data_IF_412298549771
#
_entry.id   IF_412298549771
#
_cell.length_a   1.000
_cell.length_b   1.000
_cell.length_c   1.000
_cell.angle_alpha   90.00
_cell.angle_beta   90.00
_cell.angle_gamma   90.00
#
_symmetry.space_group_name_H-M   'P 1'
#
loop_
_entity.id
_entity.type
_entity.pdbx_description
1 polymer ?
#
# COMPACT_ATOMS: atom_id res chain seq x y z
N UNK A 1 -13.47 6.53 1.14
CA UNK A 1 -12.37 6.15 0.32
C UNK A 1 -11.66 5.47 0.95
N UNK A 2 -12.78 3.86 0.68
CA UNK A 2 -11.61 2.44 1.44
C UNK A 2 -11.46 1.97 0.32
N UNK A 3 -10.49 1.55 -0.23
CA UNK A 3 -9.56 0.94 -1.29
C UNK A 3 -10.16 -0.34 -1.59
N UNK A 4 -11.11 -0.83 -0.84
CA UNK A 4 -11.20 -2.53 -1.12
C UNK A 4 -13.31 -1.95 -1.11
N UNK A 5 -13.57 -1.22 -1.40
CA UNK A 5 -15.56 -1.40 -1.01
C UNK A 5 -14.89 -0.51 -2.80
N UNK A 6 -13.89 0.07 -3.45
CA UNK A 6 -13.76 0.86 -4.25
C UNK A 6 -13.11 -0.66 -5.31
N UNK A 7 -13.34 -1.30 -5.24
CA UNK A 7 -13.21 -3.02 -6.39
C UNK A 7 -11.57 -3.10 -5.81
N UNK A 8 -10.84 -2.82 -5.03
CA UNK A 8 -9.54 -3.02 -4.58
C UNK A 8 -9.65 -4.43 -4.14
N UNK A 9 -8.60 -5.91 -4.87
CA UNK A 9 -8.46 -6.85 -4.70
C UNK A 9 -6.93 -7.05 -3.95
N UNK A 10 -6.53 -8.39 -3.99
CA UNK A 10 -5.21 -8.84 -3.18
C UNK A 10 -4.48 -8.91 -4.43
N UNK A 11 -4.61 -8.91 -5.47
CA UNK A 11 -4.06 -8.77 -6.74
C UNK A 11 -3.57 -7.37 -7.39
N UNK A 12 -4.23 -6.31 -6.89
CA UNK A 12 -4.27 -5.20 -7.11
C UNK A 12 -3.78 -4.14 -5.68
N UNK A 13 -3.73 -5.00 -4.25
CA UNK A 13 -2.92 -4.50 -3.75
C UNK A 13 -1.47 -5.17 -3.86
N UNK A 14 -0.97 -6.47 -4.11
CA UNK A 14 0.33 -6.95 -4.88
C UNK A 14 1.11 -5.85 -5.39
N UNK A 15 0.07 -5.28 -6.78
CA UNK A 15 0.39 -4.74 -7.69
C UNK A 15 1.21 -2.87 -6.98
N UNK A 16 0.35 -2.43 -6.32
CA UNK A 16 0.55 -1.37 -5.26
C UNK A 16 1.51 -1.11 -4.47
N UNK A 17 1.92 -2.44 -3.86
CA UNK A 17 3.60 -2.91 -2.99
C UNK A 17 4.39 -2.74 -3.52
N UNK A 18 4.70 -3.37 -4.99
CA UNK A 18 5.52 -3.94 -6.02
C UNK A 18 6.00 -2.70 -6.81
N UNK A 19 5.06 -1.50 -7.03
CA UNK A 19 5.26 -0.38 -7.78
C UNK A 19 5.83 0.70 -6.61
N UNK A 20 4.78 0.70 -5.31
CA UNK A 20 6.20 1.57 -4.34
C UNK A 20 6.94 1.32 -3.92
N UNK A 21 7.77 -0.39 -3.76
CA UNK A 21 8.83 -0.53 -3.64
C UNK A 21 9.98 -0.26 -5.29
N UNK A 22 9.55 -0.30 -6.18
CA UNK A 22 10.63 0.34 -7.42
C UNK A 22 10.80 1.96 -7.37
N UNK A 23 9.93 2.87 -6.18
CA UNK A 23 9.86 3.95 -6.09
C UNK A 23 10.50 4.78 -4.65
N UNK A 24 11.33 3.35 -4.24
CA UNK A 24 11.78 3.25 -2.75
C UNK A 24 11.03 3.31 -1.82
N UNK A 25 9.68 3.06 -1.73
CA UNK A 25 8.56 2.90 -0.80
C UNK A 25 8.20 1.74 -0.40
N UNK A 26 8.66 1.34 1.37
CA UNK A 26 8.46 -0.04 1.65
C UNK A 26 7.05 0.02 2.59
N UNK A 27 6.06 -1.01 1.73
CA UNK A 27 4.89 -1.42 2.20
C UNK A 27 4.78 -2.60 2.35
N UNK A 28 3.88 -3.03 3.16
CA UNK A 28 3.51 -4.28 3.29
C UNK A 28 1.80 -4.75 2.96
N UNK A 29 1.95 -5.94 2.79
CA UNK A 29 0.04 -6.73 2.63
C UNK A 29 -0.77 -6.41 3.58
N UNK A 30 -0.23 -6.56 4.82
CA UNK A 30 -0.55 -6.71 6.13
C UNK A 30 -1.33 -4.90 6.09
N UNK A 31 0.05 -3.69 6.09
CA UNK A 31 -0.36 -2.61 5.92
C UNK A 31 -1.62 -2.58 5.32
N UNK A 32 -1.86 -2.26 4.15
CA UNK A 32 -3.17 -2.35 3.41
C UNK A 32 -4.64 -2.66 3.82
N UNK A 33 -3.96 -3.70 4.27
CA UNK A 33 -5.65 -4.77 4.76
C UNK A 33 -5.77 -3.52 5.85
N UNK A 34 -5.08 -3.42 7.05
CA UNK A 34 -5.73 -3.16 7.74
C UNK A 34 -5.29 -1.05 8.05
N UNK A 35 -4.87 -0.56 7.17
CA UNK A 35 -4.85 0.35 6.61
C UNK A 35 -5.71 0.58 5.30
N UNK A 36 -7.12 0.61 5.27
CA UNK A 36 -8.11 0.66 3.93
C UNK A 36 -8.02 1.51 3.45
N UNK A 37 -7.11 2.97 3.72
CA UNK A 37 -6.96 4.26 3.20
C UNK A 37 -6.02 4.33 2.68
N UNK A 38 -5.35 5.91 1.43
CA UNK A 38 -4.10 6.26 0.91
C UNK A 38 -3.82 7.07 2.50
N UNK A 39 -4.73 7.80 3.26
CA UNK A 39 -3.94 8.54 4.21
C UNK A 39 -3.50 7.93 5.42
N UNK A 40 -4.31 6.52 5.68
CA UNK A 40 -3.58 5.63 6.51
C UNK A 40 -2.30 5.26 6.27
N UNK A 41 -2.24 4.82 4.63
CA UNK A 41 -0.94 3.71 4.54
C UNK A 41 -0.01 5.11 4.67
N UNK A 42 0.19 5.96 4.29
CA UNK A 42 0.64 7.41 4.05
C UNK A 42 1.84 7.17 5.05
N UNK A 43 0.88 7.31 6.48
CA UNK A 43 1.71 7.74 7.42
C UNK A 43 2.08 6.29 8.09
N UNK A 44 2.71 4.79 7.07
CA UNK A 44 3.10 4.14 7.61
C UNK A 44 3.96 3.57 6.46
N UNK A 45 3.92 4.69 5.47
CA UNK A 45 4.81 4.30 4.71
C UNK A 45 6.34 4.48 4.80
N UNK A 46 7.16 3.60 4.48
CA UNK A 46 8.55 3.87 4.86
C UNK A 46 9.51 4.20 3.62
N UNK A 47 10.63 5.26 3.66
CA UNK A 47 11.59 4.71 2.67
C UNK A 47 12.55 4.38 2.57
N UNK A 48 12.66 3.54 1.42
CA UNK A 48 13.91 3.15 1.20
C UNK A 48 15.07 3.30 1.23
N UNK A 49 16.04 3.79 2.05
CA UNK A 49 17.18 4.83 2.08
C UNK A 49 18.03 3.65 0.96
N UNK A 50 18.73 3.96 -0.15
CA UNK A 50 19.90 3.08 -0.62
C UNK A 50 21.12 2.95 0.28
#
# INVERSE_FOLDING_TARGET
DNFFELGGDSILSLQIIARAKRQGIKLSPKQLFEKQTISQLASVAKLIQK
#
